data_IF_606297036220
#
_entry.id   IF_606297036220
#
_cell.length_a   1.000
_cell.length_b   1.000
_cell.length_c   1.000
_cell.angle_alpha   90.00
_cell.angle_beta   90.00
_cell.angle_gamma   90.00
#
_symmetry.space_group_name_H-M   'P 1'
#
loop_
_entity.id
_entity.type
_entity.pdbx_description
1 polymer ?
#
# COMPACT_ATOMS: atom_id res chain seq x y z
N UNK A 1 20.92 8.14 7.92
CA UNK A 1 20.28 7.64 6.35
C UNK A 1 21.59 7.39 5.76
N UNK A 2 21.42 6.12 4.94
CA UNK A 2 22.73 5.23 4.87
C UNK A 2 23.43 6.16 3.69
N UNK A 3 24.82 6.29 3.58
CA UNK A 3 25.79 6.52 2.83
C UNK A 3 25.55 7.76 2.00
N UNK A 4 24.98 9.24 2.40
CA UNK A 4 24.17 10.24 1.82
C UNK A 4 23.72 10.19 0.73
N UNK A 5 23.47 8.89 0.31
CA UNK A 5 23.03 9.02 -1.38
C UNK A 5 21.89 9.54 -1.21
N UNK A 6 20.69 9.45 0.18
CA UNK A 6 19.13 9.76 -0.07
C UNK A 6 19.22 11.19 0.85
N UNK A 7 18.50 12.16 0.21
CA UNK A 7 18.16 13.24 1.19
C UNK A 7 16.81 13.17 0.59
N UNK A 8 15.95 13.40 1.91
CA UNK A 8 14.80 13.89 2.37
C UNK A 8 14.52 15.26 2.45
N UNK A 9 13.81 15.83 1.53
CA UNK A 9 12.89 17.41 1.52
C UNK A 9 11.82 17.37 1.86
N UNK A 10 11.56 17.64 2.73
CA UNK A 10 9.68 18.26 3.49
C UNK A 10 9.07 19.32 3.15
N UNK A 11 8.22 19.36 2.21
CA UNK A 11 7.58 20.76 1.72
C UNK A 11 6.56 20.97 2.70
N UNK A 12 6.32 22.25 2.98
CA UNK A 12 4.62 22.99 3.76
C UNK A 12 4.59 22.87 5.02
N UNK A 13 5.97 22.11 5.68
CA UNK A 13 5.86 21.54 6.81
C UNK A 13 5.60 22.52 7.74
N UNK A 14 5.14 23.62 7.68
CA UNK A 14 5.31 25.22 8.56
C UNK A 14 3.87 25.00 8.70
N UNK A 15 3.01 24.74 7.08
CA UNK A 15 1.11 25.20 6.92
C UNK A 15 0.92 24.10 7.76
N UNK A 16 1.67 22.26 7.71
CA UNK A 16 0.87 21.52 8.34
C UNK A 16 0.83 21.71 9.56
N UNK A 17 1.76 22.68 10.41
CA UNK A 17 1.52 22.78 11.79
C UNK A 17 0.79 23.30 12.34
N UNK A 18 0.18 24.12 11.54
CA UNK A 18 -1.66 25.03 11.57
C UNK A 18 -2.70 23.84 11.46
N UNK A 19 -2.40 22.56 11.06
CA UNK A 19 -3.61 22.37 10.90
C UNK A 19 -3.29 20.10 11.44
N UNK A 20 -3.66 20.70 12.31
CA UNK A 20 -3.29 19.11 13.37
C UNK A 20 -4.38 17.98 13.17
N UNK A 21 -5.26 18.29 12.28
CA UNK A 21 -6.38 17.48 11.77
C UNK A 21 -6.49 16.41 10.51
N UNK A 22 -5.41 16.73 10.04
CA UNK A 22 -5.09 15.97 8.90
C UNK A 22 -4.32 16.41 8.01
N UNK A 23 -3.38 15.44 6.90
CA UNK A 23 -2.94 15.67 6.02
C UNK A 23 -3.14 16.69 4.64
N UNK A 24 -4.57 16.35 4.46
CA UNK A 24 -5.18 16.29 3.30
C UNK A 24 -5.93 18.02 3.57
N UNK A 25 -5.77 18.14 4.98
CA UNK A 25 -6.55 19.99 5.30
C UNK A 25 -5.46 20.94 4.41
N UNK A 26 -6.48 22.09 3.84
CA UNK A 26 -5.77 23.19 3.06
C UNK A 26 -5.00 22.30 2.01
N UNK A 27 -5.42 21.29 1.48
CA UNK A 27 -4.91 21.10 0.15
C UNK A 27 -4.43 21.71 -1.04
N UNK A 28 -5.69 22.86 -1.65
CA UNK A 28 -5.62 23.35 -2.37
C UNK A 28 -4.71 24.72 -2.04
N UNK A 29 -4.16 25.22 -1.17
CA UNK A 29 -2.96 26.13 -0.81
C UNK A 29 -1.76 25.44 -0.77
N UNK A 30 -1.53 24.16 -0.29
CA UNK A 30 -0.01 23.22 -0.30
C UNK A 30 0.25 22.95 -1.41
N UNK A 31 -0.92 22.69 -2.55
CA UNK A 31 -0.98 22.17 -4.04
C UNK A 31 -0.13 23.54 -4.80
N UNK A 32 -0.74 24.56 -4.62
CA UNK A 32 -0.72 25.97 -5.30
C UNK A 32 0.82 26.12 -4.75
N UNK A 33 1.18 26.14 -3.80
CA UNK A 33 2.77 26.44 -2.87
C UNK A 33 3.52 25.87 -3.66
N UNK A 34 3.52 24.59 -4.02
CA UNK A 34 4.54 23.34 -4.20
C UNK A 34 4.80 23.84 -5.50
N UNK A 35 3.38 23.84 -6.69
CA UNK A 35 3.43 24.58 -7.98
C UNK A 35 4.77 25.25 -8.10
N UNK A 36 4.37 26.64 -7.36
CA UNK A 36 4.89 27.87 -7.45
C UNK A 36 6.47 27.49 -7.25
N UNK A 37 6.99 26.76 -6.13
CA UNK A 37 8.23 26.82 -5.28
C UNK A 37 8.59 25.87 -5.74
N UNK A 38 8.51 24.34 -6.08
CA UNK A 38 9.31 23.60 -6.20
C UNK A 38 10.05 23.23 -7.14
N UNK A 39 9.47 23.89 -9.10
CA UNK A 39 9.93 23.89 -10.05
C UNK A 39 11.93 24.81 -10.22
N UNK A 40 11.58 25.90 -9.05
CA UNK A 40 12.59 26.98 -8.90
C UNK A 40 14.00 26.13 -7.85
N UNK A 41 13.16 25.67 -7.23
CA UNK A 41 13.85 24.96 -6.11
C UNK A 41 14.78 23.33 -6.82
N UNK A 42 14.39 22.50 -7.83
CA UNK A 42 14.60 21.16 -7.88
C UNK A 42 15.79 21.98 -9.65
N UNK A 43 15.40 22.92 -10.11
CA UNK A 43 15.93 23.17 -11.20
C UNK A 43 17.15 24.12 -10.41
N UNK A 44 17.46 24.91 -9.42
CA UNK A 44 18.86 25.26 -9.05
C UNK A 44 19.39 24.01 -8.26
N UNK A 45 18.77 23.90 -7.22
CA UNK A 45 19.27 22.77 -6.36
C UNK A 45 19.76 21.13 -6.77
N UNK A 46 18.78 20.56 -7.65
CA UNK A 46 19.06 19.48 -8.16
C UNK A 46 19.53 19.54 -9.34
N UNK A 47 18.73 20.08 -10.47
CA UNK A 47 19.58 19.70 -11.57
C UNK A 47 20.42 20.46 -12.29
N UNK A 48 20.95 22.04 -12.01
CA UNK A 48 21.55 22.40 -12.34
C UNK A 48 23.25 21.82 -11.90
N UNK A 49 23.32 21.23 -10.89
CA UNK A 49 24.49 20.84 -10.32
C UNK A 49 25.00 19.21 -10.51
N UNK A 50 23.69 18.70 -10.84
CA UNK A 50 24.09 17.41 -11.86
C UNK A 50 24.82 17.32 -12.93
N UNK A 51 23.94 18.63 -14.17
CA UNK A 51 24.30 18.73 -15.38
C UNK A 51 25.20 19.70 -15.40
N UNK A 52 25.88 20.23 -14.41
CA UNK A 52 27.16 20.65 -14.53
C UNK A 52 28.40 19.78 -14.49
N UNK A 53 27.94 18.59 -13.07
CA UNK A 53 28.83 17.33 -13.01
C UNK A 53 28.70 16.70 -14.19
N UNK A 54 28.17 16.90 -15.41
CA UNK A 54 27.84 15.92 -16.57
C UNK A 54 27.08 14.76 -15.97
N UNK A 55 25.94 14.85 -15.10
CA UNK A 55 25.33 13.73 -15.30
C UNK A 55 23.73 13.73 -15.73
N UNK A 56 22.98 12.93 -15.97
CA UNK A 56 21.67 13.26 -16.25
C UNK A 56 20.59 13.06 -15.37
N UNK A 57 19.23 13.96 -15.27
CA UNK A 57 18.48 13.84 -14.14
C UNK A 57 17.23 13.12 -14.78
N UNK A 58 16.46 11.97 -13.60
CA UNK A 58 15.82 11.19 -13.55
C UNK A 58 14.60 12.05 -12.76
N UNK A 59 13.42 12.52 -13.17
CA UNK A 59 12.68 13.22 -12.44
C UNK A 59 11.27 12.04 -12.44
N UNK A 60 10.82 12.45 -11.53
CA UNK A 60 9.88 11.00 -10.70
C UNK A 60 8.54 12.10 -10.00
N UNK A 61 7.43 12.38 -10.83
CA UNK A 61 6.53 12.71 -10.28
C UNK A 61 4.97 12.27 -9.85
N UNK A 62 4.44 12.11 -9.05
CA UNK A 62 3.57 11.21 -8.47
C UNK A 62 2.02 11.74 -8.08
N UNK A 63 1.19 11.35 -8.94
CA UNK A 63 -0.34 11.74 -8.49
C UNK A 63 -0.37 12.99 -9.41
N UNK A 64 -2.20 13.73 -8.88
CA UNK A 64 -2.44 15.05 -9.55
C UNK A 64 -1.83 16.33 -9.24
N UNK A 65 -1.80 16.34 -7.75
CA UNK A 65 -0.84 17.37 -6.93
C UNK A 65 0.46 17.96 -7.57
N UNK A 66 1.43 16.93 -7.98
CA UNK A 66 2.27 17.34 -8.71
C UNK A 66 2.60 17.20 -10.48
N UNK A 67 0.86 17.01 -11.18
CA UNK A 67 1.09 17.20 -12.47
C UNK A 67 1.76 18.79 -13.15
N UNK A 68 0.85 19.76 -12.42
CA UNK A 68 1.23 20.99 -13.15
C UNK A 68 2.89 21.24 -13.00
N UNK A 69 2.97 20.67 -11.31
CA UNK A 69 4.41 21.38 -11.22
C UNK A 69 5.69 20.83 -11.95
N UNK A 70 5.01 19.33 -12.36
CA UNK A 70 6.09 18.97 -13.66
C UNK A 70 6.27 19.56 -15.01
N UNK A 71 4.87 20.47 -14.97
CA UNK A 71 4.51 20.98 -16.55
C UNK A 71 5.38 22.16 -16.32
N UNK A 72 5.50 22.87 -14.92
CA UNK A 72 5.84 24.05 -15.28
C UNK A 72 7.62 23.92 -15.09
N UNK A 73 8.31 23.07 -14.62
CA UNK A 73 9.58 22.71 -13.83
C UNK A 73 10.21 22.35 -15.34
N UNK A 74 9.53 21.14 -16.42
CA UNK A 74 9.75 21.47 -17.75
C UNK A 74 10.04 22.56 -18.92
N UNK A 75 9.10 23.68 -18.51
CA UNK A 75 9.43 24.43 -19.04
C UNK A 75 10.52 25.88 -18.55
N UNK A 76 10.93 25.25 -17.36
CA UNK A 76 12.10 25.90 -16.52
C UNK A 76 13.47 26.16 -17.00
N UNK A 77 13.30 24.44 -17.42
CA UNK A 77 14.27 23.38 -17.78
C UNK A 77 14.91 24.07 -19.41
N UNK A 78 13.70 24.22 -20.14
CA UNK A 78 13.67 24.58 -21.58
C UNK A 78 14.49 25.87 -21.55
N UNK A 79 13.61 26.57 -20.55
CA UNK A 79 14.25 28.35 -20.72
C UNK A 79 16.00 28.20 -20.27
N UNK A 80 15.85 27.36 -19.68
CA UNK A 80 17.92 27.28 -19.23
C UNK A 80 18.63 26.08 -20.08
N UNK A 81 17.84 26.09 -21.04
CA UNK A 81 18.57 24.97 -21.84
C UNK A 81 19.06 23.28 -21.01
N UNK A 82 18.67 22.96 -20.42
CA UNK A 82 18.77 21.89 -19.37
C UNK A 82 17.78 20.91 -19.78
N UNK A 83 16.63 21.09 -20.45
CA UNK A 83 15.78 20.29 -20.51
C UNK A 83 16.69 18.51 -21.08
N UNK A 84 17.14 18.59 -22.45
CA UNK A 84 17.89 17.73 -23.10
C UNK A 84 18.85 16.65 -21.73
N UNK A 85 18.65 17.39 -20.27
CA UNK A 85 19.69 16.45 -19.64
C UNK A 85 18.55 15.79 -18.76
N UNK A 86 17.29 15.74 -18.80
CA UNK A 86 17.00 14.84 -17.37
C UNK A 86 15.40 14.30 -18.38
N UNK A 87 15.36 13.40 -18.09
CA UNK A 87 14.55 12.29 -18.20
C UNK A 87 13.00 12.81 -16.98
N UNK A 88 12.21 13.14 -17.70
CA UNK A 88 10.32 13.62 -16.65
C UNK A 88 9.69 12.23 -17.11
N UNK A 89 9.19 11.60 -15.51
CA UNK A 89 7.90 10.66 -15.69
C UNK A 89 6.97 11.13 -14.53
N UNK A 90 5.82 10.50 -14.73
CA UNK A 90 4.49 11.29 -14.19
C UNK A 90 4.25 9.98 -13.97
N UNK A 91 3.62 9.67 -12.14
CA UNK A 91 3.08 8.15 -12.29
C UNK A 91 1.56 8.60 -12.01
N UNK A 92 0.73 7.80 -11.92
CA UNK A 92 -0.54 7.18 -11.45
C UNK A 92 -0.67 6.18 -10.47
N UNK A 93 -0.96 6.98 -9.35
CA UNK A 93 -0.74 6.08 -7.96
C UNK A 93 -2.62 5.36 -7.77
N UNK A 94 -3.08 6.08 -8.10
CA UNK A 94 -5.02 6.41 -8.09
C UNK A 94 -5.38 7.14 -9.30
N UNK A 95 -6.59 7.38 -9.18
CA UNK A 95 -7.83 7.97 -10.21
C UNK A 95 -7.95 9.20 -9.41
N UNK A 96 -7.61 9.05 -8.28
CA UNK A 96 -8.75 10.72 -7.64
C UNK A 96 -7.74 11.50 -8.44
N UNK A 97 -8.80 13.02 -8.46
CA UNK A 97 -8.90 14.00 -9.42
C UNK A 97 -7.70 14.22 -10.81
N UNK A 98 -7.96 13.10 -11.64
CA UNK A 98 -7.70 13.03 -12.90
C UNK A 98 -8.40 14.18 -13.92
N UNK A 99 -9.31 14.02 -13.44
CA UNK A 99 -10.35 15.33 -14.40
C UNK A 99 -9.32 17.00 -13.69
N UNK A 100 -8.73 16.79 -13.24
CA UNK A 100 -8.22 18.21 -13.11
C UNK A 100 -6.54 17.98 -13.93
N UNK A 101 -6.35 17.48 -14.36
CA UNK A 101 -4.81 17.18 -14.86
C UNK A 101 -4.97 17.50 -16.33
N UNK A 102 -4.14 18.65 -16.94
CA UNK A 102 -4.37 19.18 -18.15
C UNK A 102 -3.23 18.11 -18.58
N UNK A 103 -3.98 16.62 -19.18
CA UNK A 103 -3.14 15.67 -20.05
C UNK A 103 -2.70 16.45 -21.30
N UNK A 104 -3.30 17.34 -22.05
CA UNK A 104 -2.48 17.46 -23.46
C UNK A 104 -1.13 17.96 -23.42
N UNK A 105 -0.66 18.78 -21.97
CA UNK A 105 0.55 19.53 -21.67
C UNK A 105 1.35 18.77 -21.20
N UNK A 106 0.54 17.38 -20.11
CA UNK A 106 1.70 16.76 -19.00
C UNK A 106 2.27 15.83 -20.27
N UNK A 107 1.05 15.10 -21.24
CA UNK A 107 2.02 13.71 -21.87
C UNK A 107 2.76 14.30 -22.95
N UNK A 108 2.51 15.80 -23.06
CA UNK A 108 3.88 16.63 -23.99
C UNK A 108 5.28 16.41 -23.31
N UNK A 109 5.39 16.67 -22.04
CA UNK A 109 6.42 17.21 -21.45
C UNK A 109 6.91 15.74 -20.43
N UNK A 110 6.41 14.89 -20.42
CA UNK A 110 6.87 13.82 -19.64
C UNK A 110 6.47 12.17 -20.38
N UNK A 111 6.63 11.16 -19.74
CA UNK A 111 6.71 9.93 -19.99
C UNK A 111 5.26 9.33 -18.95
N UNK A 112 4.31 9.58 -19.44
CA UNK A 112 3.38 8.91 -18.42
C UNK A 112 3.28 7.24 -18.20
N UNK A 113 3.12 7.07 -16.62
CA UNK A 113 3.07 5.60 -15.66
C UNK A 113 1.80 5.78 -15.37
N UNK A 114 1.91 4.13 -15.30
CA UNK A 114 -0.02 3.74 -14.05
C UNK A 114 0.90 2.75 -13.03
N UNK A 115 0.41 2.42 -12.41
CA UNK A 115 0.51 1.53 -11.09
C UNK A 115 0.02 -0.09 -12.22
N UNK A 116 -1.53 -0.22 -12.54
CA UNK A 116 -1.80 -1.17 -12.98
C UNK A 116 -2.45 -0.82 -14.40
N UNK A 117 -2.49 -2.18 -15.01
CA UNK A 117 -3.14 -2.34 -16.52
C UNK A 117 -4.58 -1.76 -16.32
N UNK A 118 -5.43 -2.12 -14.93
CA UNK A 118 -6.63 -1.29 -14.66
C UNK A 118 -6.60 0.19 -15.04
N UNK A 119 -5.56 0.76 -13.92
CA UNK A 119 -5.16 2.21 -14.05
C UNK A 119 -5.08 2.86 -15.64
N UNK A 120 -3.86 2.19 -15.96
CA UNK A 120 -3.84 2.34 -17.44
C UNK A 120 -5.00 2.27 -18.74
N UNK A 121 -6.05 1.40 -18.21
CA UNK A 121 -7.36 1.19 -18.20
C UNK A 121 -8.13 2.31 -18.50
N UNK A 122 -8.35 3.02 -17.16
CA UNK A 122 -8.90 4.13 -17.34
C UNK A 122 -8.77 5.16 -17.62
N UNK A 123 -7.50 5.67 -17.40
CA UNK A 123 -6.28 6.81 -18.60
C UNK A 123 -6.68 6.80 -19.33
N UNK A 124 -7.31 5.85 -20.79
CA UNK A 124 -7.73 5.59 -21.94
C UNK A 124 -8.68 6.12 -22.35
N UNK A 125 -9.32 6.12 -21.23
CA UNK A 125 -10.77 7.51 -21.51
C UNK A 125 -10.41 8.51 -21.70
N UNK A 126 -9.09 8.92 -20.75
CA UNK A 126 -8.46 10.28 -21.16
C UNK A 126 -7.91 11.24 -22.00
N UNK A 127 -7.65 9.94 -22.99
CA UNK A 127 -6.92 9.96 -24.25
C UNK A 127 -5.51 9.85 -24.04
N UNK A 128 -5.03 9.51 -23.08
CA UNK A 128 -3.57 9.02 -23.02
C UNK A 128 -3.58 7.69 -22.31
N UNK A 129 -1.67 7.08 -22.91
CA UNK A 129 -1.55 5.85 -23.08
C UNK A 129 -0.29 5.39 -22.09
N UNK A 130 -0.32 5.51 -20.99
CA UNK A 130 0.61 5.60 -19.83
C UNK A 130 1.69 4.12 -20.09
N UNK A 131 2.74 3.90 -19.62
CA UNK A 131 3.69 2.46 -19.33
C UNK A 131 3.33 2.31 -18.23
N UNK A 132 3.22 0.54 -18.17
CA UNK A 132 2.49 -0.15 -16.77
C UNK A 132 4.09 -0.03 -16.07
N UNK A 133 3.74 0.48 -14.45
CA UNK A 133 5.32 0.56 -13.96
C UNK A 133 4.55 0.20 -13.19
N UNK A 134 4.19 -1.12 -11.95
CA UNK A 134 3.73 -1.79 -10.82
C UNK A 134 4.81 -1.08 -9.56
N UNK A 135 3.66 -1.07 -8.26
CA UNK A 135 4.53 -0.57 -7.21
C UNK A 135 5.25 -2.42 -7.17
N UNK A 136 5.99 -1.81 -5.42
CA UNK A 136 6.87 -3.41 -5.07
C UNK A 136 6.30 -3.29 -3.60
N UNK A 137 7.05 -4.21 -3.15
CA UNK A 137 6.66 -4.86 -1.63
C UNK A 137 8.34 -4.66 -1.41
N UNK A 138 8.64 -4.62 0.28
CA UNK A 138 10.21 -4.80 0.45
C UNK A 138 10.57 -6.00 0.12
N UNK A 139 11.52 -6.40 0.06
CA UNK A 139 12.05 -8.14 0.00
C UNK A 139 12.19 -8.24 1.49
N UNK A 140 12.21 -7.98 2.54
CA UNK A 140 11.88 -8.77 3.70
C UNK A 140 10.17 -9.22 4.24
N UNK A 141 9.78 -8.98 3.55
CA UNK A 141 7.65 -9.28 3.50
C UNK A 141 7.79 -10.96 2.69
N UNK A 142 8.90 -11.31 2.24
CA UNK A 142 9.03 -12.64 1.55
C UNK A 142 10.00 -13.43 3.06
N UNK A 143 10.50 -13.13 3.92
CA UNK A 143 11.09 -13.53 4.92
C UNK A 143 10.11 -14.91 5.23
N UNK A 144 10.58 -15.81 5.66
CA UNK A 144 9.42 -16.95 6.65
C UNK A 144 9.42 -16.76 7.82
N UNK A 145 8.10 -16.34 7.80
CA UNK A 145 7.90 -16.46 9.32
C UNK A 145 7.32 -17.36 10.13
N UNK A 146 8.46 -17.09 11.61
CA UNK A 146 8.53 -18.65 11.88
C UNK A 146 6.99 -19.59 12.05
N UNK A 147 7.03 -20.67 12.23
CA UNK A 147 5.86 -21.60 12.74
C UNK A 147 5.43 -21.04 13.90
N UNK A 148 6.26 -20.97 14.98
CA UNK A 148 6.38 -21.14 15.92
C UNK A 148 5.32 -19.87 16.45
N UNK A 149 5.64 -18.82 15.60
CA UNK A 149 4.94 -17.32 15.85
C UNK A 149 3.47 -17.28 15.22
N UNK A 150 3.41 -17.96 14.18
CA UNK A 150 1.87 -18.09 13.80
C UNK A 150 1.00 -19.34 14.53
N UNK A 151 1.60 -19.88 15.04
CA UNK A 151 0.81 -21.03 16.00
C UNK A 151 0.41 -20.42 17.81
N UNK A 152 1.36 -19.21 17.86
CA UNK A 152 1.27 -18.56 19.02
C UNK A 152 -0.05 -17.81 18.80
N UNK A 153 -0.19 -16.77 17.57
CA UNK A 153 -0.94 -16.06 17.02
C UNK A 153 -2.38 -16.69 17.00
N UNK A 154 -2.46 -17.83 16.30
CA UNK A 154 -3.54 -18.18 16.26
C UNK A 154 -4.39 -18.71 17.07
N UNK A 155 -3.45 -19.69 18.20
CA UNK A 155 -3.69 -19.93 19.44
C UNK A 155 -4.74 -18.57 20.50
N UNK A 156 -3.88 -17.32 20.52
CA UNK A 156 -4.46 -16.56 20.92
C UNK A 156 -5.71 -15.70 20.51
N UNK A 157 -5.56 -15.60 19.56
CA UNK A 157 -6.97 -15.00 18.67
C UNK A 157 -8.30 -16.16 18.90
N UNK A 158 -8.02 -17.44 18.16
CA UNK A 158 -8.87 -18.87 18.41
C UNK A 158 -9.70 -18.27 17.21
N UNK A 159 -10.65 -19.55 16.73
CA UNK A 159 -11.63 -19.68 16.53
C UNK A 159 -11.06 -20.19 14.68
N UNK A 160 -12.03 -20.46 13.89
CA UNK A 160 -11.85 -21.21 12.87
C UNK A 160 -12.95 -20.79 11.80
N UNK A 161 -13.19 -20.17 10.40
CA UNK A 161 -12.13 -19.20 9.91
C UNK A 161 -11.62 -18.52 11.06
N UNK A 162 -10.11 -18.24 10.63
CA UNK A 162 -9.57 -16.98 11.46
C UNK A 162 -9.18 -16.06 10.07
N UNK A 163 -9.75 -14.42 10.31
CA UNK A 163 -9.61 -13.60 9.27
C UNK A 163 -8.45 -12.48 9.81
N UNK A 164 -7.83 -11.52 8.82
CA UNK A 164 -7.11 -10.29 9.39
C UNK A 164 -7.52 -9.63 8.30
N UNK A 165 -8.12 -7.96 8.83
CA UNK A 165 -8.59 -6.88 7.82
C UNK A 165 -7.64 -6.12 8.43
N UNK A 166 -6.96 -5.27 6.97
CA UNK A 166 -6.04 -3.96 7.46
C UNK A 166 -6.02 -2.98 6.30
N UNK A 167 -6.64 -1.69 6.91
CA UNK A 167 -7.41 -0.53 5.72
C UNK A 167 -8.13 0.61 6.39
N UNK A 168 -7.72 1.74 5.59
CA UNK A 168 -8.88 2.72 6.05
C UNK A 168 -10.35 2.33 6.06
N UNK A 169 -11.23 3.34 7.09
CA UNK A 169 -12.32 2.55 7.08
C UNK A 169 -13.32 3.38 6.14
N UNK A 170 -13.00 3.14 4.93
CA UNK A 170 -13.90 3.92 3.53
C UNK A 170 -14.70 2.72 2.77
N UNK A 171 -15.94 3.36 2.44
CA UNK A 171 -16.76 2.23 2.17
C UNK A 171 -16.59 1.12 1.16
N UNK A 172 -15.71 1.62 0.53
CA UNK A 172 -14.62 1.12 -1.15
C UNK A 172 -13.96 -0.07 -0.52
N UNK A 173 -13.49 -0.15 0.52
CA UNK A 173 -12.62 -1.11 1.15
C UNK A 173 -13.29 -2.45 1.87
N UNK A 174 -14.22 -2.40 1.48
CA UNK A 174 -15.03 -3.71 1.62
C UNK A 174 -15.46 -4.37 3.56
N UNK A 175 -15.31 -3.37 4.67
CA UNK A 175 -15.67 -3.79 5.81
C UNK A 175 -17.28 -3.69 6.27
N UNK A 176 -18.00 -3.97 5.36
CA UNK A 176 -19.58 -4.24 5.38
C UNK A 176 -19.62 -5.87 5.07
N UNK A 177 -18.73 -6.12 3.78
CA UNK A 177 -18.92 -7.43 3.49
C UNK A 177 -18.24 -8.18 4.51
N UNK A 178 -16.88 -7.79 5.00
CA UNK A 178 -16.27 -8.75 6.02
C UNK A 178 -17.28 -8.86 7.09
N UNK A 179 -18.11 -8.21 7.80
CA UNK A 179 -19.23 -8.53 8.87
C UNK A 179 -20.12 -9.35 8.59
N UNK A 180 -20.58 -9.22 6.87
CA UNK A 180 -21.47 -10.16 6.41
C UNK A 180 -21.03 -11.58 6.62
N UNK A 181 -19.88 -11.60 6.14
CA UNK A 181 -19.09 -12.97 5.58
C UNK A 181 -18.89 -13.41 7.28
N UNK A 182 -18.78 -12.78 8.07
CA UNK A 182 -18.59 -13.34 9.65
C UNK A 182 -19.95 -14.24 10.63
N UNK A 183 -20.99 -13.02 9.82
CA UNK A 183 -22.44 -13.33 10.28
C UNK A 183 -22.76 -14.84 9.41
N UNK A 184 -22.71 -14.55 8.47
CA UNK A 184 -22.85 -15.76 7.43
C UNK A 184 -22.40 -17.10 7.91
N UNK A 185 -21.02 -17.31 8.52
CA UNK A 185 -20.50 -18.41 9.19
C UNK A 185 -20.52 -18.70 10.35
N UNK A 186 -21.28 -17.61 10.98
CA UNK A 186 -21.73 -18.29 12.75
C UNK A 186 -22.92 -18.52 12.46
N UNK A 187 -24.01 -17.97 11.71
CA UNK A 187 -25.29 -18.69 11.07
C UNK A 187 -25.23 -20.47 10.59
N UNK A 188 -24.19 -20.44 9.94
CA UNK A 188 -23.69 -22.23 9.52
C UNK A 188 -22.96 -22.71 10.45
N UNK A 189 -22.70 -22.49 11.17
CA UNK A 189 -21.99 -22.71 12.69
C UNK A 189 -20.65 -22.38 13.16
N UNK A 190 -20.11 -21.98 12.35
CA UNK A 190 -18.42 -21.90 12.46
C UNK A 190 -17.77 -20.73 13.66
N UNK A 191 -16.74 -21.10 14.36
CA UNK A 191 -16.44 -20.27 15.17
C UNK A 191 -15.43 -19.13 14.64
N UNK A 192 -16.01 -18.42 13.55
CA UNK A 192 -15.13 -17.62 12.75
C UNK A 192 -15.04 -16.16 13.26
N UNK A 193 -13.82 -15.30 13.38
CA UNK A 193 -12.97 -14.26 13.94
C UNK A 193 -12.29 -13.22 13.01
N UNK A 194 -12.87 -12.00 13.24
CA UNK A 194 -12.02 -11.41 12.40
C UNK A 194 -10.74 -10.25 13.37
N UNK A 195 -9.83 -10.38 12.93
CA UNK A 195 -9.11 -9.11 13.88
C UNK A 195 -8.66 -8.23 12.42
N UNK A 196 -9.35 -6.90 13.20
CA UNK A 196 -9.13 -5.83 12.43
C UNK A 196 -7.93 -4.37 12.61
N UNK A 197 -7.22 -4.09 11.80
CA UNK A 197 -6.89 -2.55 11.95
C UNK A 197 -7.30 -1.68 11.14
N UNK A 198 -8.03 -0.09 11.56
CA UNK A 198 -8.33 0.36 10.76
C UNK A 198 -7.24 1.74 10.76
N UNK A 199 -7.54 2.26 9.62
CA UNK A 199 -6.76 3.72 9.79
C UNK A 199 -7.39 4.61 10.21
N UNK A 200 -6.86 6.14 10.15
CA UNK A 200 -7.50 7.18 10.57
C UNK A 200 -8.54 8.03 9.52
N UNK A 201 -9.78 7.06 9.26
CA UNK A 201 -10.98 7.63 8.79
C UNK A 201 -12.09 7.51 9.62
N UNK A 202 -12.78 8.37 10.27
CA UNK A 202 -13.69 8.35 11.55
C UNK A 202 -14.76 8.17 10.96
N UNK A 203 -15.41 8.49 9.60
CA UNK A 203 -16.62 8.87 9.25
C UNK A 203 -17.62 7.16 8.67
N UNK A 204 -16.82 6.34 8.42
CA UNK A 204 -17.77 5.10 8.56
C UNK A 204 -17.47 4.19 9.51
N UNK A 205 -16.48 4.80 10.11
CA UNK A 205 -16.45 3.82 11.33
C UNK A 205 -18.00 3.21 12.38
N UNK A 206 -18.75 4.25 12.76
CA UNK A 206 -20.13 4.07 13.17
C UNK A 206 -21.40 2.95 12.15
N UNK A 207 -20.96 3.14 11.06
CA UNK A 207 -21.69 2.63 9.94
C UNK A 207 -21.58 1.09 10.12
N UNK A 208 -19.86 0.69 9.94
CA UNK A 208 -19.70 -0.94 10.44
C UNK A 208 -19.85 -1.45 11.48
N UNK A 209 -19.84 -1.20 12.70
CA UNK A 209 -20.11 -1.43 14.12
C UNK A 209 -21.46 -1.60 14.33
N UNK A 210 -22.33 -0.28 13.54
CA UNK A 210 -23.98 -0.34 13.87
C UNK A 210 -24.23 -1.92 12.80
N UNK A 211 -23.84 -2.03 11.57
CA UNK A 211 -23.73 -3.16 11.00
C UNK A 211 -23.96 -4.77 11.42
N UNK A 212 -21.95 -4.43 11.81
CA UNK A 212 -22.24 -5.64 12.55
C UNK A 212 -23.00 -6.09 13.45
N UNK A 213 -23.50 -5.05 14.52
CA UNK A 213 -23.94 -5.08 15.77
C UNK A 213 -25.49 -5.58 15.49
N UNK A 214 -25.78 -5.29 14.34
CA UNK A 214 -27.50 -5.92 13.85
C UNK A 214 -27.19 -7.00 12.71
N UNK A 215 -26.16 -7.38 12.84
CA UNK A 215 -26.25 -8.51 12.14
C UNK A 215 -25.94 -9.69 12.96
N UNK A 216 -25.10 -9.54 14.55
CA UNK A 216 -25.10 -10.56 15.67
C UNK A 216 -23.53 -10.80 16.22
N UNK A 217 -22.58 -10.27 15.34
CA UNK A 217 -21.15 -9.86 15.48
C UNK A 217 -21.19 -9.39 16.76
N UNK A 218 -19.97 -9.73 17.64
CA UNK A 218 -19.71 -9.08 19.43
C UNK A 218 -18.77 -8.97 18.47
N UNK A 219 -18.51 -7.12 18.87
CA UNK A 219 -17.06 -6.53 19.04
C UNK A 219 -16.36 -6.51 20.22
N UNK A 220 -14.93 -6.45 20.34
CA UNK A 220 -14.03 -6.60 21.29
C UNK A 220 -13.18 -5.02 20.37
N UNK A 221 -13.17 -4.06 21.12
CA UNK A 221 -11.90 -3.14 21.09
C UNK A 221 -10.48 -3.84 22.23
N UNK A 222 -9.45 -3.61 21.51
CA UNK A 222 -8.11 -4.21 21.59
C UNK A 222 -7.30 -3.11 21.84
N UNK A 223 -6.91 -2.72 23.36
CA UNK A 223 -6.31 -1.87 23.68
C UNK A 223 -4.73 -2.62 24.61
N UNK A 224 -3.69 -2.70 23.69
CA UNK A 224 -2.92 -3.47 24.36
C UNK A 224 -1.87 -2.67 25.08
N UNK A 225 -2.14 -2.84 26.36
CA UNK A 225 -1.70 -2.23 27.49
C UNK A 225 -0.45 -2.98 28.06
N UNK A 226 -0.30 -4.40 27.75
CA UNK A 226 1.20 -4.77 28.56
C UNK A 226 1.09 -6.47 28.11
N UNK A 227 0.29 -6.54 26.73
CA UNK A 227 1.34 -8.05 26.39
C UNK A 227 0.28 -8.46 25.14
N UNK A 228 -0.25 -7.43 23.98
CA UNK A 228 -0.60 -8.07 22.85
C UNK A 228 -1.92 -9.60 23.04
N UNK A 229 -0.89 -10.44 22.92
CA UNK A 229 -1.66 -11.78 22.62
C UNK A 229 -2.68 -12.17 23.37
N UNK A 230 -2.15 -11.83 25.22
CA UNK A 230 -2.77 -11.85 25.94
C UNK A 230 -4.37 -11.40 26.81
N UNK A 231 -4.29 -10.27 25.56
CA UNK A 231 -5.57 -9.21 25.33
C UNK A 231 -6.17 -10.03 24.26
N UNK A 232 -5.80 -10.30 23.25
CA UNK A 232 -6.49 -11.00 22.13
C UNK A 232 -7.20 -12.42 22.36
N UNK A 233 -6.36 -13.05 23.93
CA UNK A 233 -7.18 -13.63 24.43
C UNK A 233 -8.28 -13.72 25.59
N UNK A 234 -7.71 -12.83 25.83
CA UNK A 234 -8.86 -12.28 27.37
C UNK A 234 -10.75 -12.39 26.42
N UNK A 235 -10.27 -11.34 25.38
CA UNK A 235 -11.52 -11.72 24.36
C UNK A 235 -12.41 -12.90 23.53
N UNK A 236 -12.48 -13.62 24.34
CA UNK A 236 -12.51 -15.69 23.74
C UNK A 236 -13.76 -15.42 22.95
N UNK A 237 -14.71 -14.12 23.45
CA UNK A 237 -16.56 -14.74 23.03
C UNK A 237 -16.71 -13.33 22.02
N UNK A 238 -15.42 -12.40 21.74
CA UNK A 238 -15.90 -11.26 20.50
C UNK A 238 -15.48 -12.57 19.44
N UNK A 239 -16.66 -11.91 18.37
CA UNK A 239 -16.20 -12.58 17.11
C UNK A 239 -14.89 -11.08 16.01
N UNK A 240 -15.33 -10.28 16.11
CA UNK A 240 -14.59 -9.09 15.88
C UNK A 240 -13.56 -8.44 17.12
N UNK A 241 -12.35 -8.41 16.88
CA UNK A 241 -11.13 -7.89 17.31
C UNK A 241 -10.85 -6.92 16.89
N UNK A 242 -11.17 -5.31 17.50
CA UNK A 242 -10.35 -4.15 17.16
C UNK A 242 -9.28 -3.26 17.29
N UNK A 243 -7.97 -3.76 16.86
CA UNK A 243 -6.71 -3.41 17.41
C UNK A 243 -6.91 -1.87 17.07
N UNK A 244 -6.53 -1.27 18.59
CA UNK A 244 -6.64 0.16 18.56
C UNK A 244 -5.32 1.09 18.79
N UNK A 245 -4.42 0.00 19.20
CA UNK A 245 -2.89 0.72 18.94
C UNK A 245 -2.46 0.47 17.73
N UNK A 246 -1.10 1.14 17.17
CA UNK A 246 -0.14 0.62 16.39
C UNK A 246 0.20 -0.90 15.97
N UNK A 247 0.19 -1.31 14.59
CA UNK A 247 0.65 -2.65 14.37
C UNK A 247 2.24 -2.45 14.03
N UNK A 248 3.46 -2.44 14.26
CA UNK A 248 4.62 -2.41 14.02
C UNK A 248 4.54 -3.65 12.20
N UNK A 249 5.34 -2.93 12.01
CA UNK A 249 5.47 -3.10 10.36
C UNK A 249 6.45 -4.88 10.31
N UNK A 250 6.66 -5.02 11.06
CA UNK A 250 7.96 -6.61 11.43
C UNK A 250 6.62 -7.49 11.76
N UNK A 251 5.14 -7.34 12.92
CA UNK A 251 4.45 -8.01 13.17
C UNK A 251 3.39 -7.94 12.27
N UNK A 252 3.17 -7.18 11.01
CA UNK A 252 2.35 -7.77 9.95
C UNK A 252 2.28 -9.02 9.10
N UNK A 253 3.74 -9.19 8.96
CA UNK A 253 3.81 -10.81 8.14
C UNK A 253 3.06 -11.99 9.23
N UNK A 254 3.30 -11.90 10.55
CA UNK A 254 2.88 -13.24 11.01
C UNK A 254 1.20 -12.63 11.54
N UNK A 255 0.73 -11.74 11.37
CA UNK A 255 -0.84 -12.02 10.80
C UNK A 255 -1.36 -12.13 9.75
N UNK A 256 -0.27 -11.70 8.33
CA UNK A 256 -0.82 -12.44 7.11
C UNK A 256 -0.81 -13.62 6.85
N UNK A 257 0.27 -14.56 7.98
CA UNK A 257 0.71 -15.72 7.78
C UNK A 257 -0.20 -16.29 9.01
N UNK A 258 -0.71 -15.95 9.82
CA UNK A 258 -1.39 -16.77 10.54
C UNK A 258 -3.19 -16.60 10.16
N UNK A 259 -3.64 -15.83 9.50
CA UNK A 259 -4.86 -15.52 9.21
C UNK A 259 -5.31 -16.70 8.02
N UNK A 260 -6.53 -17.47 8.24
CA UNK A 260 -6.54 -17.93 6.96
C UNK A 260 -7.26 -17.43 6.31
N UNK A 261 -7.61 -16.21 5.91
CA UNK A 261 -7.88 -14.87 5.11
C UNK A 261 -7.45 -13.96 5.62
N UNK A 262 -6.58 -12.96 4.57
CA UNK A 262 -6.74 -11.89 4.47
C UNK A 262 -7.40 -10.86 3.73
N UNK A 263 -8.61 -10.23 4.06
CA UNK A 263 -9.89 -9.42 3.40
C UNK A 263 -9.24 -8.19 2.71
N UNK A 264 -8.35 -8.47 1.95
CA UNK A 264 -7.89 -6.94 1.13
C UNK A 264 -9.36 -6.75 -0.38
N UNK A 265 -10.05 -6.95 0.42
CA UNK A 265 -11.48 -7.12 -0.94
C UNK A 265 -12.14 -5.73 -1.25
N UNK A 266 -10.94 -5.07 -1.37
CA UNK A 266 -11.42 -3.33 -1.66
C UNK A 266 -12.68 -3.45 -3.35
N UNK A 267 -13.64 -2.73 -3.26
CA UNK A 267 -14.44 -2.66 -4.67
C UNK A 267 -13.45 -1.97 -5.64
N UNK A 268 -12.58 -0.75 -5.42
CA UNK A 268 -11.93 -0.27 -6.05
C UNK A 268 -10.24 0.00 -5.83
N UNK A 269 -9.31 -0.60 -6.40
CA UNK A 269 -7.96 -0.39 -5.65
C UNK A 269 -7.09 -0.58 -7.10
N UNK A 270 -5.99 0.26 -6.93
CA UNK A 270 -5.97 0.71 -8.20
C UNK A 270 -4.10 -0.37 -8.12
N UNK A 271 -3.85 -0.76 -7.31
CA UNK A 271 -2.89 -1.94 -7.16
C UNK A 271 -3.11 -2.63 -6.32
N UNK A 272 -3.41 -2.41 -5.12
CA UNK A 272 -4.01 -3.59 -3.92
C UNK A 272 -2.56 -3.98 -2.94
N UNK A 273 -1.79 -3.17 -2.40
CA UNK A 273 -0.42 -3.28 -1.40
C UNK A 273 -0.87 -4.65 -0.65
N UNK A 274 -1.69 -4.55 0.00
CA UNK A 274 -2.04 -5.13 1.20
C UNK A 274 -2.31 -6.52 0.45
N UNK A 275 -2.73 -7.01 -0.32
CA UNK A 275 -3.07 -8.48 -0.98
C UNK A 275 -1.82 -9.18 -0.97
N UNK A 276 -1.14 -7.79 -1.66
CA UNK A 276 0.50 -8.19 -2.37
C UNK A 276 1.31 -8.74 -0.91
N UNK A 277 1.64 -8.36 0.08
CA UNK A 277 2.10 -8.04 1.05
C UNK A 277 1.57 -9.10 1.92
N UNK A 278 0.28 -10.04 2.15
CA UNK A 278 -0.46 -11.03 2.45
C UNK A 278 0.30 -11.99 1.79
N UNK A 279 0.24 -12.10 0.26
CA UNK A 279 0.75 -13.44 -0.23
C UNK A 279 2.61 -13.10 -0.23
N UNK A 280 3.16 -12.09 0.29
CA UNK A 280 4.85 -12.49 0.25
C UNK A 280 4.81 -13.13 1.68
N UNK A 281 4.08 -12.75 2.60
CA UNK A 281 3.83 -13.55 3.88
C UNK A 281 3.82 -14.67 4.11
N UNK A 282 3.11 -14.99 3.08
CA UNK A 282 2.37 -16.50 2.76
C UNK A 282 0.83 -16.67 3.08
N UNK A 283 0.40 -15.79 3.46
CA UNK A 283 -0.93 -15.44 3.49
C UNK A 283 -1.78 -16.00 2.26
N UNK A 284 -3.27 -16.30 2.45
CA UNK A 284 -4.06 -16.04 1.58
C UNK A 284 -4.71 -14.92 1.47
N UNK A 285 -4.38 -13.95 0.21
CA UNK A 285 -5.43 -12.85 0.07
C UNK A 285 -6.49 -12.74 -0.72
N UNK A 286 -7.95 -12.07 -0.17
CA UNK A 286 -9.09 -11.88 -0.22
C UNK A 286 -9.04 -10.63 -1.20
N UNK A 287 -8.63 -10.72 -2.59
CA UNK A 287 -8.67 -9.19 -3.21
C UNK A 287 -10.05 -8.89 -3.85
N UNK A 288 -10.33 -7.96 -4.69
CA UNK A 288 -11.80 -7.55 -5.36
C UNK A 288 -10.63 -7.93 -6.85
N UNK A 289 -11.57 -7.30 -7.96
CA UNK A 289 -10.91 -7.38 -9.06
C UNK A 289 -10.76 -6.69 -10.17
N UNK A 290 -9.95 -5.43 -9.91
CA UNK A 290 -9.44 -3.82 -10.32
C UNK A 290 -8.15 -4.15 -10.50
N UNK A 291 -7.53 -3.48 -10.06
CA UNK A 291 -6.05 -3.28 -10.14
C UNK A 291 -4.68 -3.84 -10.07
N UNK A 292 -5.10 -5.20 -9.04
CA UNK A 292 -4.89 -6.12 -8.72
C UNK A 292 -3.81 -7.29 -9.55
N UNK A 293 -3.23 -6.90 -10.89
CA UNK A 293 -2.71 -6.99 -11.63
C UNK A 293 -1.77 -8.45 -11.36
N UNK A 294 -1.09 -8.96 -9.86
CA UNK A 294 -0.93 -10.31 -9.82
C UNK A 294 -2.03 -11.53 -9.21
N UNK A 295 -2.72 -11.04 -9.08
CA UNK A 295 -4.04 -11.61 -8.76
C UNK A 295 -4.57 -12.82 -10.21
N UNK A 296 -4.54 -14.06 -9.56
CA UNK A 296 -4.63 -15.02 -10.79
C UNK A 296 -6.31 -16.03 -10.04
N UNK A 297 -7.13 -15.76 -9.99
CA UNK A 297 -8.30 -16.45 -9.05
C UNK A 297 -8.05 -18.27 -8.89
N UNK A 298 -8.35 -18.31 -8.06
CA UNK A 298 -8.10 -19.88 -7.57
C UNK A 298 -6.76 -20.49 -7.69
N UNK A 299 -6.06 -19.34 -8.34
CA UNK A 299 -4.25 -20.84 -8.92
C UNK A 299 -3.36 -19.76 -7.08
N UNK A 300 -3.33 -18.44 -6.98
CA UNK A 300 -2.54 -17.47 -6.32
C UNK A 300 -3.33 -16.86 -5.65
N UNK A 301 -4.75 -16.42 -5.11
CA UNK A 301 -5.25 -15.55 -4.54
C UNK A 301 -6.44 -15.87 -4.76
N UNK A 302 -7.58 -15.81 -3.50
CA UNK A 302 -9.00 -15.76 -3.98
C UNK A 302 -9.70 -14.71 -4.52
N UNK A 303 -10.33 -14.31 -5.19
CA UNK A 303 -10.13 -13.10 -6.37
C UNK A 303 -12.10 -13.17 -5.94
N UNK A 304 -12.25 -12.23 -5.53
CA UNK A 304 -13.89 -12.22 -5.51
C UNK A 304 -14.44 -11.04 -6.48
N UNK A 305 -15.61 -11.61 -6.92
CA UNK A 305 -15.94 -11.41 -8.03
C UNK A 305 -17.52 -10.40 -7.82
N UNK A 306 -17.97 -10.94 -6.70
CA UNK A 306 -19.19 -9.87 -6.38
C UNK A 306 -18.70 -9.26 -5.11
N UNK A 307 -19.90 -8.00 -5.06
CA UNK A 307 -19.79 -7.66 -3.64
C UNK A 307 -20.27 -7.68 -2.25
N UNK A 308 -20.38 -9.44 -2.34
CA UNK A 308 -21.01 -10.10 -1.51
C UNK A 308 -20.03 -10.99 -0.50
N UNK A 309 -20.72 -10.37 0.84
CA UNK A 309 -20.28 -11.07 1.96
C UNK A 309 -19.79 -12.63 2.02
N UNK A 310 -21.17 -13.39 1.53
CA UNK A 310 -21.34 -14.60 1.53
C UNK A 310 -20.27 -15.32 0.24
N UNK A 311 -20.01 -14.45 -0.53
CA UNK A 311 -18.63 -15.29 -1.17
C UNK A 311 -17.34 -15.40 -0.69
N UNK A 312 -16.71 -14.52 0.15
CA UNK A 312 -15.92 -14.55 1.28
C UNK A 312 -15.77 -15.96 2.52
N UNK A 313 -17.24 -16.16 2.82
CA UNK A 313 -17.89 -17.27 3.48
C UNK A 313 -17.36 -18.51 2.84
N UNK A 314 -18.53 -18.49 1.45
CA UNK A 314 -18.33 -19.73 1.17
C UNK A 314 -16.97 -20.38 0.31
N UNK A 315 -16.10 -19.40 0.20
CA UNK A 315 -14.38 -19.47 -0.28
C UNK A 315 -13.66 -19.92 0.55
N UNK A 316 -13.80 -19.09 2.45
CA UNK A 316 -13.63 -19.70 3.84
C UNK A 316 -13.28 -21.26 3.99
N UNK A 317 -14.74 -21.56 4.17
CA UNK A 317 -15.21 -22.94 3.94
C UNK A 317 -14.67 -23.56 2.70
N UNK A 318 -14.23 -23.45 1.78
CA UNK A 318 -13.64 -24.57 0.61
C UNK A 318 -12.04 -24.44 0.78
N UNK A 319 -11.67 -23.48 1.45
CA UNK A 319 -10.19 -23.65 1.87
C UNK A 319 -9.92 -24.48 3.00
N UNK A 320 -10.89 -24.54 4.04
CA UNK A 320 -11.27 -25.69 5.13
C UNK A 320 -11.31 -26.91 4.41
N UNK A 321 -12.10 -27.23 3.55
CA UNK A 321 -12.50 -28.16 3.02
C UNK A 321 -11.41 -28.86 2.29
N UNK A 322 -10.34 -28.24 1.47
CA UNK A 322 -9.33 -28.47 0.81
C UNK A 322 -8.02 -28.02 1.30
N UNK A 323 -7.49 -28.40 2.51
CA UNK A 323 -6.40 -28.07 3.09
C UNK A 323 -4.73 -27.98 1.75
N UNK A 324 -5.04 -29.07 1.09
CA UNK A 324 -3.62 -28.87 0.35
C UNK A 324 -4.12 -27.92 -1.09
N UNK A 325 -5.39 -27.67 -1.56
CA UNK A 325 -5.17 -26.43 -2.35
C UNK A 325 -4.94 -25.45 -1.29
N UNK A 326 -5.62 -25.03 -0.22
CA UNK A 326 -4.92 -23.71 0.47
C UNK A 326 -3.39 -23.41 0.45
N UNK A 327 -2.43 -24.71 0.93
CA UNK A 327 -0.88 -24.43 0.70
C UNK A 327 -0.32 -24.73 -0.53
N UNK A 328 -1.15 -25.33 -1.26
CA UNK A 328 -0.78 -24.95 -2.56
C UNK A 328 -0.90 -23.15 -3.69
N UNK A 329 -2.21 -22.48 -2.84
CA UNK A 329 -2.41 -21.31 -2.56
C UNK A 329 -1.39 -20.49 -2.67
N UNK A 330 -1.08 -20.91 -1.18
CA UNK A 330 -0.01 -19.82 -0.24
C UNK A 330 1.40 -19.89 -1.28
N UNK A 331 2.01 -21.29 -1.31
CA UNK A 331 3.11 -21.40 -2.36
C UNK A 331 2.97 -20.50 -3.24
N UNK A 332 2.17 -20.67 -4.44
CA UNK A 332 1.90 -19.82 -5.55
C UNK A 332 1.74 -18.25 -5.26
N UNK A 333 1.18 -17.89 -4.08
CA UNK A 333 1.17 -16.59 -3.50
C UNK A 333 2.44 -15.82 -3.98
N UNK A 334 3.28 -16.63 -3.05
CA UNK A 334 4.85 -16.44 -2.59
C UNK A 334 5.50 -16.43 -3.73
N UNK A 335 5.42 -17.05 -4.61
CA UNK A 335 6.52 -17.23 -6.06
C UNK A 335 5.85 -15.82 -6.71
N UNK A 336 4.34 -15.74 -6.79
CA UNK A 336 4.36 -14.59 -7.49
C UNK A 336 4.56 -13.40 -6.72
N UNK A 337 4.58 -12.80 -5.55
CA UNK A 337 4.85 -11.77 -4.92
C UNK A 337 6.60 -11.57 -5.03
N UNK A 338 7.49 -12.37 -4.89
CA UNK A 338 8.68 -12.28 -5.41
C UNK A 338 8.70 -11.44 -6.81
N UNK A 339 8.24 -11.12 -7.48
CA UNK A 339 8.08 -10.71 -8.71
C UNK A 339 7.81 -9.05 -9.00
N UNK A 340 6.85 -9.09 -7.74
CA UNK A 340 6.29 -7.72 -7.45
C UNK A 340 7.34 -7.08 -6.43
N UNK A 341 8.46 -7.41 -6.21
CA UNK A 341 9.36 -6.60 -5.32
C UNK A 341 9.90 -5.01 -5.63
N UNK A 342 10.66 -4.33 -5.08
CA UNK A 342 10.84 -3.10 -5.27
C UNK A 342 12.04 -2.69 -6.22
N UNK A 343 12.82 -3.84 -6.11
CA UNK A 343 13.97 -4.38 -6.94
C UNK A 343 13.57 -4.55 -8.29
N UNK A 344 12.91 -5.13 -8.36
CA UNK A 344 11.97 -5.98 -9.52
C UNK A 344 11.56 -4.86 -9.83
N UNK A 345 10.19 -3.95 -9.48
CA UNK A 345 9.83 -2.69 -9.83
C UNK A 345 11.00 -1.49 -10.63
N UNK A 346 11.89 -1.76 -9.58
CA UNK A 346 12.99 -0.30 -10.21
C UNK A 346 13.36 -1.04 -11.40
N UNK A 347 13.95 -2.12 -11.59
CA UNK A 347 14.72 -2.97 -12.18
C UNK A 347 13.99 -2.81 -13.75
N UNK A 348 12.62 -3.33 -13.21
CA UNK A 348 11.58 -2.76 -14.84
C UNK A 348 11.65 -1.27 -15.32
N UNK A 349 11.70 -0.43 -14.59
CA UNK A 349 11.67 0.61 -14.70
C UNK A 349 13.07 1.21 -15.41
N UNK A 350 14.37 0.92 -14.73
CA UNK A 350 15.69 1.17 -15.52
C UNK A 350 15.65 0.84 -16.78
N UNK A 351 14.91 -0.19 -17.37
CA UNK A 351 15.16 -1.40 -18.24
C UNK A 351 14.18 -0.10 -19.67
N UNK A 352 13.35 0.14 -19.51
CA UNK A 352 12.25 1.39 -20.02
C UNK A 352 13.05 2.59 -20.17
N UNK A 353 14.11 3.10 -19.02
CA UNK A 353 14.58 4.62 -19.00
C UNK A 353 15.66 4.98 -20.60
N UNK A 354 15.72 3.81 -20.89
CA UNK A 354 16.84 4.47 -22.16
C UNK A 354 15.27 5.24 -23.38
N UNK A 355 14.32 4.27 -23.64
CA UNK A 355 13.51 4.06 -24.72
C UNK A 355 12.05 5.73 -24.13
N UNK A 356 12.47 5.78 -22.58
CA UNK A 356 11.65 7.21 -22.17
C UNK A 356 12.47 8.70 -22.46
N UNK A 357 14.31 8.12 -22.71
CA UNK A 357 14.91 9.30 -22.82
C UNK A 357 15.18 9.87 -24.28
N UNK A 358 14.79 8.86 -25.21
CA UNK A 358 15.02 8.85 -27.01
C UNK A 358 13.43 9.75 -26.91
N UNK A 359 12.14 8.87 -26.15
CA UNK A 359 10.92 9.86 -26.88
C UNK A 359 11.02 11.17 -26.30
N UNK A 360 11.84 11.34 -25.42
CA UNK A 360 11.98 12.72 -24.71
C UNK A 360 12.82 13.88 -25.38
N UNK A 361 13.48 13.10 -26.59
CA UNK A 361 14.91 13.43 -27.02
C UNK A 361 16.29 14.25 -25.92
N UNK A 362 16.27 13.31 -24.62
CA UNK A 362 16.57 13.70 -23.96
C UNK A 362 18.19 12.73 -23.71
N UNK A 363 19.59 13.39 -23.33
CA UNK A 363 20.87 12.59 -23.51
C UNK A 363 20.77 11.39 -23.42
N UNK A 364 21.52 10.21 -24.16
CA UNK A 364 21.59 8.96 -23.63
C UNK A 364 22.60 9.10 -22.80
N UNK A 365 23.06 9.35 -21.86
CA UNK A 365 24.44 9.67 -20.99
C UNK A 365 23.65 8.82 -19.56
N UNK A 366 23.44 7.74 -19.83
CA UNK A 366 22.98 7.05 -18.57
C UNK A 366 24.37 6.39 -17.31
N UNK A 367 25.08 6.73 -17.70
CA UNK A 367 26.27 6.23 -16.86
C UNK A 367 26.40 7.32 -14.99
N UNK A 368 25.55 8.06 -15.14
CA UNK A 368 25.46 8.55 -13.77
C UNK A 368 24.02 9.27 -13.71
N UNK A 369 23.35 8.48 -13.03
CA UNK A 369 22.15 8.94 -13.07
C UNK A 369 21.84 9.75 -11.50
N UNK A 370 20.79 10.95 -11.60
CA UNK A 370 20.57 11.39 -10.29
C UNK A 370 18.84 10.86 -10.45
N UNK A 371 17.92 10.36 -9.15
CA UNK A 371 16.90 10.44 -9.41
C UNK A 371 16.30 11.41 -8.39
N UNK A 372 14.97 12.24 -9.07
CA UNK A 372 14.63 13.18 -7.80
C UNK A 372 13.20 12.33 -7.99
N UNK A 373 12.20 11.99 -7.00
CA UNK A 373 11.12 12.07 -6.88
C UNK A 373 10.21 12.46 -6.03
N UNK A 374 9.17 13.36 -6.88
CA UNK A 374 8.42 14.47 -6.38
C UNK A 374 6.81 13.49 -5.77
N UNK A 375 6.82 13.28 -4.74
CA UNK A 375 5.85 12.98 -3.81
C UNK A 375 5.06 13.65 -3.04
N UNK A 376 3.72 13.90 -3.13
CA UNK A 376 2.86 14.80 -2.10
C UNK A 376 2.78 14.16 -0.65
N UNK A 377 2.40 12.69 -0.72
CA UNK A 377 2.02 11.96 0.57
C UNK A 377 3.34 11.82 1.11
N UNK A 378 3.17 12.21 2.67
CA UNK A 378 4.25 11.73 3.54
C UNK A 378 4.44 9.67 3.62
N UNK A 379 5.14 8.98 3.12
CA UNK A 379 5.04 7.58 2.91
C UNK A 379 5.90 8.02 4.15
N UNK A 380 5.46 7.01 5.57
CA UNK A 380 6.16 6.92 6.55
C UNK A 380 7.62 6.14 6.01
N UNK A 381 8.82 6.99 6.65
CA UNK A 381 10.21 6.33 5.80
C UNK A 381 10.19 5.35 6.90
N UNK A 382 9.83 3.69 6.77
CA UNK A 382 9.94 2.69 7.50
C UNK A 382 11.49 2.87 7.89
N UNK A 383 11.76 2.69 9.66
CA UNK A 383 12.66 2.58 9.62
C UNK A 383 12.85 1.18 9.26
N UNK A 384 14.11 0.32 9.89
CA UNK A 384 14.41 -0.93 9.47
C UNK A 384 13.83 -1.69 10.28
N UNK A 385 12.63 -2.59 10.38
CA UNK A 385 12.40 -3.45 11.09
C UNK A 385 13.42 -4.15 11.95
N UNK A 386 13.27 -4.46 13.08
CA UNK A 386 14.03 -5.49 14.01
C UNK A 386 13.46 -6.88 13.98
N UNK A 387 14.18 -7.50 13.51
CA UNK A 387 14.10 -8.68 13.50
C UNK A 387 13.34 -9.68 14.65
N UNK A 388 12.19 -10.23 14.60
CA UNK A 388 11.49 -10.87 15.43
C UNK A 388 12.63 -12.22 16.09
N UNK A 389 12.87 -11.94 16.93
CA UNK A 389 14.15 -13.38 17.38
C UNK A 389 13.42 -14.53 17.59
N UNK A 390 13.90 -15.35 16.78
CA UNK A 390 13.72 -16.62 16.75
C UNK A 390 13.19 -17.29 18.23
N UNK A 391 12.31 -18.17 18.47
CA UNK A 391 11.96 -18.30 20.22
C UNK A 391 11.78 -17.23 21.03
N UNK A 392 11.14 -16.15 20.71
CA UNK A 392 10.32 -15.23 21.63
C UNK A 392 9.01 -15.53 22.14
N UNK A 393 9.66 -15.11 23.48
CA UNK A 393 7.67 -15.72 23.86
C UNK A 393 6.96 -15.07 23.79
N UNK A 394 5.38 -15.41 24.23
CA UNK A 394 4.60 -14.92 24.01
C UNK A 394 4.50 -13.20 24.35
N UNK A 395 4.60 -12.95 25.43
CA UNK A 395 5.28 -11.51 26.26
C UNK A 395 6.05 -10.85 25.25
N UNK A 396 7.46 -11.21 24.73
CA UNK A 396 8.14 -10.71 23.68
C UNK A 396 7.47 -10.50 22.44
N UNK A 397 6.74 -11.44 21.75
CA UNK A 397 5.89 -11.27 21.05
C UNK A 397 4.79 -10.06 20.75
N UNK A 398 4.13 -9.80 22.03
CA UNK A 398 3.11 -9.21 22.77
C UNK A 398 4.04 -7.62 22.61
N UNK A 399 5.20 -7.57 23.07
CA UNK A 399 6.27 -6.40 23.05
C UNK A 399 6.20 -6.04 21.71
N UNK A 400 6.78 -6.70 20.88
CA UNK A 400 6.46 -6.36 19.12
C UNK A 400 5.58 -6.02 18.86
N UNK A 401 4.42 -6.84 18.74
CA UNK A 401 3.37 -6.42 17.78
C UNK A 401 2.83 -5.24 18.47
N UNK A 402 2.92 -4.71 19.69
CA UNK A 402 2.30 -3.60 20.21
C UNK A 402 3.24 -2.80 21.15
N UNK A 403 3.87 -1.99 20.80
CA UNK A 403 4.67 -0.91 21.77
C UNK A 403 4.19 0.53 21.35
N UNK A 404 3.83 0.55 22.80
CA UNK A 404 2.56 1.73 23.30
C UNK A 404 3.72 3.74 23.03
N UNK A 405 5.62 3.16 22.90
CA UNK A 405 6.07 4.11 22.83
C UNK A 405 6.18 5.01 20.91
N UNK A 406 5.65 3.68 20.28
CA UNK A 406 5.20 4.43 18.76
C UNK A 406 3.79 5.11 18.50
N UNK A 407 3.24 5.17 18.76
CA UNK A 407 1.67 6.12 19.53
C UNK A 407 2.20 7.41 19.28
N UNK A 408 3.42 8.18 19.94
CA UNK A 408 3.81 9.57 20.63
C UNK A 408 4.46 10.41 19.10
N UNK A 409 4.63 9.30 18.22
CA UNK A 409 4.98 10.05 16.99
C UNK A 409 4.24 9.97 15.65
#
# INVERSE_FOLDING_TARGET
MENGKLRLNRWNQWRSGHHRGGVYNDEEWKVGEFQKTIPNHVTQFVVRPAVEAGKSVVIIAEDWHTAETLARLSDSLHFLGMRKSCVLMWNANNDMSLHRVNWGRLGYVCQLTAVSRYLKHQMRALSVDPVVSPNGITKWMLEKVPPENIKLLREAVGGEPFFFKLGRMDPDKGWLQAADALAKLKVDGARARLVMKEGTAEDHRGHFFGHASWLGPRTAEIHPASGGLADLAAEAEADILDIQTFIPDDSLPVLYAAADGVLANSGYEPFGLVGLEAMASGGIAYVGSTGEDYALSTQNTVVLDTGDGDEIAVMAMELQRDPEWAKDLRRRARETAAMFTWDEAIGGLLRKLPLMAATQMASDTAKHLVVYSLIHQPRRVRLPARPIPSGATPTEMAELLFDPELDKH
#
